data_IF_350010197653
#
_entry.id   IF_350010197653
#
_cell.length_a   1.000
_cell.length_b   1.000
_cell.length_c   1.000
_cell.angle_alpha   90.00
_cell.angle_beta   90.00
_cell.angle_gamma   90.00
#
_symmetry.space_group_name_H-M   'P 1'
#
loop_
_entity.id
_entity.type
_entity.pdbx_description
1 polymer ?
#
# COMPACT_ATOMS: atom_id res chain seq x y z
N UNK A 1 14.36 -20.06 -8.96
CA UNK A 1 14.32 -19.17 -7.71
C UNK A 1 15.35 -18.67 -7.09
N UNK A 2 16.38 -18.84 -7.46
CA UNK A 2 17.72 -18.10 -6.62
C UNK A 2 18.12 -16.89 -7.36
N UNK A 3 17.48 -16.49 -8.78
CA UNK A 3 17.87 -15.30 -9.13
C UNK A 3 17.31 -14.19 -9.05
N UNK A 4 15.51 -14.15 -8.73
CA UNK A 4 14.89 -13.15 -8.56
C UNK A 4 15.31 -12.76 -6.90
N UNK A 5 15.62 -13.68 -6.34
CA UNK A 5 16.29 -12.99 -4.56
C UNK A 5 17.63 -12.41 -4.91
N UNK A 6 18.39 -12.40 -5.31
CA UNK A 6 19.55 -12.17 -5.81
C UNK A 6 19.50 -10.43 -6.42
N UNK A 7 18.38 -10.73 -7.34
CA UNK A 7 18.47 -9.46 -8.17
C UNK A 7 17.59 -8.57 -6.77
N UNK A 8 16.71 -8.53 -6.01
CA UNK A 8 15.94 -7.87 -5.43
C UNK A 8 17.01 -7.30 -4.14
N UNK A 9 17.58 -8.69 -3.72
CA UNK A 9 18.90 -7.81 -2.47
C UNK A 9 20.07 -6.94 -3.11
N UNK A 10 19.86 -6.64 -4.02
CA UNK A 10 21.36 -5.90 -4.83
C UNK A 10 20.62 -4.85 -4.93
N UNK A 11 19.05 -4.63 -5.45
CA UNK A 11 18.34 -3.03 -5.50
C UNK A 11 18.03 -2.71 -3.94
N UNK A 12 17.98 -3.84 -3.17
CA UNK A 12 18.05 -3.03 -1.75
C UNK A 12 19.31 -2.61 -1.16
N UNK A 13 20.09 -2.99 -1.31
CA UNK A 13 21.76 -2.37 -1.11
C UNK A 13 21.74 -1.11 -2.10
N UNK A 14 21.81 -1.02 -3.12
CA UNK A 14 21.93 0.13 -4.26
C UNK A 14 21.07 1.23 -3.29
N UNK A 15 19.96 0.84 -3.10
CA UNK A 15 18.73 1.84 -2.79
C UNK A 15 19.31 2.32 -1.12
N UNK A 16 20.01 1.48 -0.61
CA UNK A 16 20.28 1.87 0.90
C UNK A 16 22.06 2.52 0.90
N UNK A 17 22.94 2.48 -0.47
CA UNK A 17 23.97 3.55 -0.33
C UNK A 17 23.56 4.95 -0.71
N UNK A 18 22.20 4.77 -2.23
CA UNK A 18 21.34 6.13 -2.15
C UNK A 18 21.25 6.85 -1.00
N UNK A 19 20.34 6.05 0.14
CA UNK A 19 19.91 7.01 1.21
C UNK A 19 20.90 7.21 2.03
N UNK A 20 21.82 6.59 2.25
CA UNK A 20 23.37 6.91 3.37
C UNK A 20 23.62 8.29 3.05
N UNK A 21 24.04 8.44 1.71
CA UNK A 21 24.74 9.70 0.94
C UNK A 21 23.32 11.11 1.36
N UNK A 22 22.17 10.95 1.13
CA UNK A 22 21.26 11.97 1.10
C UNK A 22 20.95 12.12 2.65
N UNK A 23 20.58 11.16 3.60
CA UNK A 23 20.91 11.63 4.91
C UNK A 23 22.01 11.72 5.75
N UNK A 24 23.03 11.25 5.07
CA UNK A 24 24.61 12.35 5.90
C UNK A 24 24.53 13.53 5.43
N UNK A 25 24.28 14.28 4.27
CA UNK A 25 23.58 16.07 3.80
C UNK A 25 23.19 16.42 4.90
N UNK A 26 22.03 16.32 5.36
CA UNK A 26 21.30 16.53 6.23
C UNK A 26 21.74 16.05 8.15
N UNK A 27 22.31 17.05 8.61
CA UNK A 27 23.04 17.12 10.19
C UNK A 27 22.16 16.45 11.04
N UNK A 28 21.02 16.46 11.49
CA UNK A 28 20.07 15.65 12.05
C UNK A 28 20.13 14.22 12.06
N UNK A 29 20.20 13.71 10.47
CA UNK A 29 20.04 12.37 10.00
C UNK A 29 21.05 11.57 9.88
N UNK A 30 22.36 12.08 9.95
CA UNK A 30 23.06 11.80 9.28
C UNK A 30 23.70 10.65 10.40
N UNK A 31 23.21 10.47 11.44
CA UNK A 31 23.59 8.87 12.06
C UNK A 31 22.51 7.87 11.27
N UNK A 32 21.47 8.44 10.49
CA UNK A 32 20.69 7.41 10.29
C UNK A 32 21.01 6.88 8.59
N UNK A 33 21.95 7.82 8.10
CA UNK A 33 23.02 7.79 6.96
C UNK A 33 24.02 6.89 7.23
N UNK A 34 24.38 6.53 8.41
CA UNK A 34 25.40 5.88 8.40
C UNK A 34 24.79 4.72 9.05
N UNK A 35 23.69 4.21 9.50
CA UNK A 35 23.03 3.39 9.57
C UNK A 35 22.73 2.48 8.36
N UNK A 36 22.31 3.16 7.39
CA UNK A 36 21.67 2.62 6.35
C UNK A 36 22.91 2.03 5.47
N UNK A 37 23.75 3.27 5.38
CA UNK A 37 25.51 2.63 4.51
C UNK A 37 26.27 1.43 5.30
N UNK A 38 26.04 1.43 6.57
CA UNK A 38 26.49 0.18 7.43
C UNK A 38 25.69 -0.71 6.93
N UNK A 39 24.39 -0.80 6.67
CA UNK A 39 23.62 -2.21 6.58
C UNK A 39 23.49 -2.41 4.55
N UNK A 40 24.09 -1.41 3.94
CA UNK A 40 24.48 -2.37 3.08
C UNK A 40 25.62 -2.79 2.58
N UNK A 41 26.74 -2.22 3.27
CA UNK A 41 27.98 -3.44 3.60
C UNK A 41 27.50 -4.80 4.44
N UNK A 42 26.40 -5.23 5.03
CA UNK A 42 26.09 -6.04 5.40
C UNK A 42 26.67 -5.79 7.06
N UNK A 43 27.33 -5.08 7.45
CA UNK A 43 27.84 -4.71 9.15
C UNK A 43 26.71 -4.69 10.16
N UNK A 44 25.81 -5.48 10.01
CA UNK A 44 24.12 -5.31 10.89
C UNK A 44 24.76 -4.99 12.71
N UNK A 45 25.23 -5.64 13.16
CA UNK A 45 25.75 -4.71 14.49
C UNK A 45 26.19 -3.08 14.87
N UNK A 46 27.04 -3.21 13.60
CA UNK A 46 27.52 -1.63 13.37
C UNK A 46 26.43 -0.51 13.01
N UNK A 47 25.49 -0.88 12.37
CA UNK A 47 24.85 -0.56 11.71
C UNK A 47 23.31 -0.57 12.58
N UNK A 48 22.85 -1.19 13.44
CA UNK A 48 22.52 -0.96 15.11
C UNK A 48 22.76 -0.14 15.96
N UNK A 49 23.87 -0.34 16.06
CA UNK A 49 24.59 0.79 17.04
C UNK A 49 23.88 2.33 16.91
N UNK A 50 24.36 2.53 15.04
CA UNK A 50 24.46 3.57 14.55
C UNK A 50 22.75 3.96 14.57
N UNK A 51 21.40 3.60 14.17
CA UNK A 51 20.13 3.79 14.84
C UNK A 51 19.98 3.68 16.05
N UNK A 52 20.42 3.01 16.84
CA UNK A 52 20.29 3.30 18.33
C UNK A 52 21.04 4.85 18.95
N UNK A 53 21.75 5.50 18.37
CA UNK A 53 22.41 6.87 18.73
C UNK A 53 21.65 7.77 17.72
N UNK A 54 20.80 7.61 17.14
CA UNK A 54 20.04 8.12 15.86
C UNK A 54 18.37 8.26 17.46
N UNK A 55 18.33 7.60 17.62
CA UNK A 55 16.94 7.49 18.44
C UNK A 55 17.19 8.08 19.90
N UNK A 56 18.70 8.03 20.21
CA UNK A 56 18.31 8.64 21.51
C UNK A 56 18.69 10.19 20.64
N UNK A 57 19.68 10.62 20.25
CA UNK A 57 19.39 11.90 19.46
C UNK A 57 17.97 12.50 19.24
N UNK A 58 17.60 12.33 18.54
CA UNK A 58 15.97 12.04 18.26
C UNK A 58 15.09 12.17 19.41
N UNK A 59 15.15 11.63 20.61
CA UNK A 59 14.54 11.77 22.08
C UNK A 59 14.63 13.28 22.31
N UNK A 60 15.62 14.05 21.90
CA UNK A 60 15.60 15.60 22.58
C UNK A 60 15.20 16.50 21.09
N UNK A 61 14.98 15.78 20.25
CA UNK A 61 14.25 16.68 19.18
C UNK A 61 12.99 17.31 19.59
N UNK A 62 12.66 18.95 19.65
CA UNK A 62 11.19 19.81 19.54
C UNK A 62 10.08 18.87 18.57
N UNK A 63 9.32 19.50 18.86
CA UNK A 63 7.72 19.18 18.18
C UNK A 63 8.24 19.41 16.92
N UNK A 64 8.13 20.51 16.35
CA UNK A 64 8.64 21.04 14.61
C UNK A 64 10.20 19.93 14.16
N UNK A 65 11.22 19.89 14.91
CA UNK A 65 11.86 19.28 14.58
C UNK A 65 11.83 17.64 14.50
N UNK A 66 11.27 17.35 15.33
CA UNK A 66 10.77 15.73 15.35
C UNK A 66 9.85 15.46 13.92
N UNK A 67 9.14 16.53 13.60
CA UNK A 67 7.95 16.68 12.74
C UNK A 67 8.66 16.39 11.44
N UNK A 68 9.72 17.30 10.84
CA UNK A 68 9.93 17.95 10.03
C UNK A 68 11.38 16.75 9.84
N UNK A 69 11.99 15.85 10.31
CA UNK A 69 12.56 14.41 10.68
C UNK A 69 12.11 13.38 9.78
N UNK A 70 10.75 13.44 10.75
CA UNK A 70 9.66 12.66 10.28
C UNK A 70 9.12 12.17 8.44
N UNK A 71 8.91 13.87 8.37
CA UNK A 71 8.59 14.28 6.97
C UNK A 71 9.78 13.62 5.78
N UNK A 72 10.97 14.19 6.19
CA UNK A 72 12.54 13.74 5.57
C UNK A 72 12.50 12.59 5.18
N UNK A 73 12.49 11.41 7.03
CA UNK A 73 12.77 10.36 6.23
C UNK A 73 11.92 9.73 5.62
N UNK A 74 10.42 9.84 5.43
CA UNK A 74 9.46 9.18 4.87
C UNK A 74 9.33 9.42 3.20
N UNK A 75 9.52 10.88 3.30
CA UNK A 75 9.82 11.39 1.94
C UNK A 75 10.82 10.42 0.93
N UNK A 76 11.76 10.50 1.43
CA UNK A 76 13.18 9.63 0.95
C UNK A 76 12.96 8.27 0.86
N UNK A 77 11.84 7.61 2.33
CA UNK A 77 11.83 6.25 1.94
C UNK A 77 10.92 5.93 0.48
N UNK A 78 10.05 7.12 0.47
CA UNK A 78 8.87 6.42 -0.66
C UNK A 78 9.89 6.65 -2.17
N UNK A 79 10.86 7.70 -2.40
CA UNK A 79 11.64 7.89 -3.14
C UNK A 79 12.44 6.89 -3.63
N UNK A 80 12.79 5.85 -2.61
CA UNK A 80 13.70 4.50 -2.67
C UNK A 80 12.58 3.37 -2.60
N UNK A 81 12.30 2.91 -3.09
CA UNK A 81 11.20 1.82 -2.86
C UNK A 81 12.12 0.94 -2.61
N UNK A 82 13.16 0.38 -3.44
CA UNK A 82 14.11 -0.49 -3.26
C UNK A 82 14.57 -0.82 -1.99
N UNK A 83 14.78 0.08 -1.22
CA UNK A 83 15.21 -0.36 -0.04
C UNK A 83 14.44 -0.46 1.33
N UNK A 84 13.40 -1.70 1.03
CA UNK A 84 12.83 -2.10 1.88
C UNK A 84 13.45 -2.38 3.36
N UNK A 85 14.56 -2.75 3.44
CA UNK A 85 15.16 -2.93 4.62
C UNK A 85 15.46 -1.48 5.54
N UNK A 86 15.18 0.05 5.51
CA UNK A 86 15.50 1.18 5.47
C UNK A 86 14.51 1.28 6.88
N UNK A 87 13.30 1.51 6.73
CA UNK A 87 12.46 1.50 7.66
C UNK A 87 12.05 0.00 8.97
N UNK A 88 13.35 0.31 9.50
CA UNK A 88 13.32 -0.94 10.73
C UNK A 88 12.36 -0.63 11.75
N UNK A 89 11.89 -1.40 12.40
CA UNK A 89 10.78 -1.60 13.30
C UNK A 89 11.63 -0.36 14.96
N UNK A 90 12.76 -0.56 15.25
CA UNK A 90 13.17 0.39 15.87
C UNK A 90 12.94 1.99 15.60
N UNK A 91 13.00 2.49 14.18
CA UNK A 91 12.48 3.72 13.89
C UNK A 91 11.38 4.09 13.85
N UNK A 92 10.54 2.51 13.49
CA UNK A 92 9.16 2.90 13.44
C UNK A 92 8.73 3.22 14.47
N UNK A 93 8.99 2.57 15.15
CA UNK A 93 7.83 1.93 17.18
C UNK A 93 8.53 3.00 17.75
N UNK A 94 9.75 3.83 17.77
CA UNK A 94 10.48 4.46 18.85
C UNK A 94 10.43 6.11 18.23
N UNK A 95 10.34 6.14 17.06
CA UNK A 95 10.04 7.54 16.18
C UNK A 95 9.14 7.95 15.38
N UNK A 96 9.29 7.33 14.21
CA UNK A 96 7.89 7.88 13.38
C UNK A 96 6.62 7.77 13.81
N UNK A 97 5.98 6.38 14.53
CA UNK A 97 4.60 6.36 14.81
C UNK A 97 4.35 7.17 16.19
N UNK A 98 5.57 7.41 17.22
CA UNK A 98 5.30 8.52 18.44
C UNK A 98 5.14 9.63 17.39
N UNK A 99 6.05 10.53 16.69
CA UNK A 99 5.86 11.91 16.35
C UNK A 99 4.56 12.18 15.45
N UNK A 100 4.47 10.86 14.34
CA UNK A 100 3.21 11.42 14.09
C UNK A 100 1.51 10.78 14.47
N UNK A 101 1.89 10.11 15.51
CA UNK A 101 0.46 10.05 16.40
C UNK A 101 0.16 11.39 17.07
N UNK A 102 1.40 11.96 18.24
CA UNK A 102 1.23 12.98 18.72
C UNK A 102 1.07 14.06 17.51
N UNK A 103 1.36 14.36 16.51
CA UNK A 103 1.19 15.89 15.31
C UNK A 103 -0.25 15.11 15.02
N UNK A 104 -0.77 14.13 14.76
CA UNK A 104 -2.35 13.63 14.80
C UNK A 104 -3.08 14.37 15.87
N UNK A 105 -2.27 13.81 17.21
CA UNK A 105 -3.28 14.52 17.94
C UNK A 105 -3.41 16.05 18.33
N UNK A 106 -2.25 16.31 18.26
CA UNK A 106 -2.41 18.19 18.59
C UNK A 106 -2.85 19.04 17.38
N UNK A 107 -2.59 18.03 15.87
CA UNK A 107 -3.55 18.81 14.69
C UNK A 107 -4.33 17.99 14.08
N UNK A 108 -5.51 17.98 14.18
CA UNK A 108 -6.20 17.13 13.79
C UNK A 108 -6.91 17.54 12.58
N UNK A 109 -6.63 18.56 11.83
CA UNK A 109 -6.62 19.20 10.44
C UNK A 109 -5.40 19.27 10.09
N UNK A 110 -4.02 18.48 10.13
CA UNK A 110 -2.90 18.01 9.34
C UNK A 110 -2.90 17.09 8.83
N UNK A 111 -3.23 17.17 7.12
CA UNK A 111 -2.94 15.90 6.08
C UNK A 111 -2.08 14.81 6.37
N UNK A 112 -0.87 15.52 7.00
CA UNK A 112 0.58 14.68 6.80
C UNK A 112 0.42 13.69 7.57
N UNK A 113 0.46 14.03 9.12
CA UNK A 113 0.26 12.81 10.10
C UNK A 113 -0.58 11.45 9.57
N UNK A 114 -1.64 11.75 9.00
CA UNK A 114 -3.14 10.94 8.69
C UNK A 114 -2.50 10.50 7.12
N UNK A 115 -1.94 11.06 6.24
CA UNK A 115 -1.44 10.23 5.32
C UNK A 115 -0.18 9.23 5.15
N UNK A 116 1.03 9.76 6.25
CA UNK A 116 1.99 8.58 6.62
C UNK A 116 1.75 7.57 7.02
N UNK A 117 0.64 7.88 7.92
CA UNK A 117 -0.15 6.88 9.46
C UNK A 117 -0.69 5.87 8.55
N UNK A 118 -1.07 6.24 7.44
CA UNK A 118 -1.87 5.51 7.20
C UNK A 118 -1.31 4.21 6.09
N UNK A 119 -0.24 5.03 5.41
CA UNK A 119 0.77 4.33 4.48
C UNK A 119 1.61 3.61 5.70
N UNK A 120 2.03 3.82 6.57
CA UNK A 120 2.86 2.91 7.61
C UNK A 120 2.08 2.06 7.92
N UNK A 121 1.00 1.75 8.49
CA UNK A 121 0.16 1.46 8.97
C UNK A 121 -0.80 0.37 8.37
N UNK A 122 -0.86 0.66 7.23
CA UNK A 122 -2.00 0.15 5.52
C UNK A 122 -2.74 0.24 6.15
N UNK A 123 -3.06 1.37 6.74
CA UNK A 123 -4.95 2.30 7.50
C UNK A 123 -5.80 2.50 6.31
N UNK A 124 -6.87 1.50 5.45
CA UNK A 124 -7.42 2.86 4.70
C UNK A 124 -8.83 3.40 5.60
N UNK A 125 -8.98 3.89 6.36
CA UNK A 125 -9.44 4.67 7.37
C UNK A 125 -8.81 5.89 7.31
N UNK A 126 -7.20 6.00 7.64
CA UNK A 126 -6.80 7.17 7.62
C UNK A 126 -5.98 7.72 6.18
N UNK A 127 -6.32 6.92 5.31
CA UNK A 127 -5.92 7.31 3.41
C UNK A 127 -7.19 7.68 3.31
N UNK A 128 -8.44 7.53 3.65
CA UNK A 128 -9.57 7.53 3.43
C UNK A 128 -9.87 9.00 3.93
N UNK A 129 -9.66 9.05 5.14
CA UNK A 129 -9.88 10.55 5.74
C UNK A 129 -8.46 11.34 5.16
N UNK A 130 -7.45 11.00 4.81
CA UNK A 130 -6.52 11.96 4.14
C UNK A 130 -6.93 12.75 2.68
N UNK A 131 -7.28 11.68 2.25
CA UNK A 131 -7.67 11.94 0.93
C UNK A 131 -8.94 12.83 0.90
N UNK A 132 -10.32 12.60 1.96
CA UNK A 132 -10.90 13.65 1.89
C UNK A 132 -10.91 14.57 2.43
N UNK A 133 -9.99 15.26 2.69
CA UNK A 133 -8.66 16.42 3.20
C UNK A 133 -8.00 17.07 2.10
N UNK A 134 -7.39 16.11 0.99
CA UNK A 134 -7.14 16.50 -0.10
C UNK A 134 -7.13 15.68 -1.09
N UNK A 135 -8.57 16.29 -1.67
CA UNK A 135 -8.94 15.05 -2.83
C UNK A 135 -7.96 15.08 -3.98
N UNK A 136 -7.05 15.73 -4.39
CA UNK A 136 -5.77 16.10 -5.27
C UNK A 136 -4.55 14.61 -4.98
N UNK A 137 -4.40 14.29 -3.71
CA UNK A 137 -3.32 13.34 -3.67
C UNK A 137 -3.17 11.94 -4.34
N UNK A 138 -3.00 12.49 -5.31
CA UNK A 138 -2.79 11.18 -6.67
C UNK A 138 -1.90 10.14 -5.35
N UNK A 139 -0.59 10.14 -4.77
CA UNK A 139 -0.40 8.76 -3.94
C UNK A 139 -1.30 8.46 -3.07
N UNK A 140 -1.94 8.60 -1.94
CA UNK A 140 -3.25 8.05 -1.60
C UNK A 140 -4.31 7.59 -2.32
N UNK A 141 -4.45 8.51 -3.16
CA UNK A 141 -6.23 8.13 -4.24
C UNK A 141 -5.26 6.38 -4.73
N UNK A 142 -4.13 6.66 -5.82
CA UNK A 142 -3.59 5.27 -5.99
C UNK A 142 -3.49 4.01 -5.03
N UNK A 143 -2.90 4.19 -3.99
CA UNK A 143 -2.95 3.31 -3.04
C UNK A 143 -4.51 3.03 -2.55
N UNK A 144 -5.67 3.68 -2.43
CA UNK A 144 -6.78 3.19 -2.28
C UNK A 144 -7.06 1.92 -3.04
N UNK A 145 -7.11 2.35 -4.16
CA UNK A 145 -7.58 2.12 -5.73
C UNK A 145 -6.96 0.45 -5.62
N UNK A 146 -5.75 0.80 -5.81
CA UNK A 146 -4.88 -0.69 -5.66
C UNK A 146 -5.34 -1.43 -4.80
N UNK A 147 -5.93 -1.25 -3.14
CA UNK A 147 -5.91 -2.07 -1.82
C UNK A 147 -6.88 -2.82 -2.75
N UNK A 148 -7.84 -1.46 -3.10
CA UNK A 148 -9.60 -1.91 -3.04
C UNK A 148 -9.71 -3.28 -4.21
N UNK A 149 -9.17 -2.68 -5.16
CA UNK A 149 -9.28 -3.85 -6.14
C UNK A 149 -8.40 -5.26 -5.52
N UNK A 150 -7.44 -4.85 -5.12
CA UNK A 150 -6.68 -6.18 -4.30
C UNK A 150 -7.66 -7.33 -3.68
N UNK A 151 -8.52 -6.55 -2.79
CA UNK A 151 -9.56 -6.77 -1.78
C UNK A 151 -10.72 -7.85 -2.57
N UNK A 152 -11.34 -7.24 -3.47
CA UNK A 152 -12.39 -7.33 -4.49
C UNK A 152 -11.77 -8.93 -5.23
N UNK A 153 -10.39 -8.83 -6.16
CA UNK A 153 -9.98 -10.06 -6.83
C UNK A 153 -9.86 -10.93 -5.52
N UNK A 154 -9.07 -11.03 -4.24
CA UNK A 154 -9.10 -11.51 -3.42
C UNK A 154 -10.53 -12.24 -3.05
N UNK A 155 -11.35 -11.45 -2.94
CA UNK A 155 -12.74 -11.93 -2.79
C UNK A 155 -13.54 -13.08 -3.85
N UNK A 156 -13.19 -12.32 -4.78
CA UNK A 156 -14.00 -13.40 -5.82
C UNK A 156 -13.00 -14.66 -6.55
N UNK A 157 -11.62 -14.49 -6.49
CA UNK A 157 -10.93 -15.09 -7.18
C UNK A 157 -10.85 -16.78 -7.61
N UNK A 158 -11.71 -17.09 -6.57
CA UNK A 158 -12.51 -18.97 -6.56
C UNK A 158 -13.52 -19.10 -6.77
N UNK A 159 -14.03 -18.25 -7.35
CA UNK A 159 -15.77 -18.05 -8.19
C UNK A 159 -15.42 -19.23 -9.57
N UNK A 160 -14.82 -19.84 -10.13
CA UNK A 160 -14.62 -20.61 -10.91
C UNK A 160 -14.65 -22.46 -10.10
N UNK A 161 -14.56 -22.13 -8.70
CA UNK A 161 -14.64 -23.05 -7.62
C UNK A 161 -15.96 -23.25 -6.82
N UNK A 162 -16.70 -21.97 -7.41
CA UNK A 162 -18.31 -21.54 -6.60
C UNK A 162 -17.96 -20.92 -5.28
N UNK A 163 -16.86 -20.45 -5.18
CA UNK A 163 -16.67 -19.87 -3.67
C UNK A 163 -16.02 -18.56 -3.42
N UNK A 164 -17.46 -17.76 -3.33
CA UNK A 164 -16.76 -16.46 -2.68
C UNK A 164 -16.11 -16.16 -1.29
N UNK A 165 -14.79 -15.30 -1.20
CA UNK A 165 -14.17 -15.44 0.27
C UNK A 165 -14.81 -14.31 1.10
N UNK A 166 -14.91 -14.27 1.85
CA UNK A 166 -15.47 -13.77 2.96
C UNK A 166 -16.85 -12.94 2.73
N UNK A 167 -17.28 -11.90 3.00
CA UNK A 167 -18.64 -10.48 3.19
C UNK A 167 -18.88 -10.17 1.72
N UNK A 168 -19.81 -10.76 0.69
CA UNK A 168 -20.49 -9.98 -0.57
C UNK A 168 -21.02 -8.51 -0.53
N UNK A 169 -21.62 -8.29 1.17
CA UNK A 169 -21.79 -7.19 1.35
C UNK A 169 -20.53 -5.95 1.41
N UNK A 170 -19.44 -6.12 1.86
CA UNK A 170 -18.52 -6.01 2.04
C UNK A 170 -17.55 -5.39 1.08
N UNK A 171 -17.51 -6.62 -0.04
CA UNK A 171 -16.87 -6.53 -1.35
C UNK A 171 -18.14 -5.28 -2.29
N UNK A 172 -19.46 -5.17 -2.15
CA UNK A 172 -20.16 -4.22 -2.52
C UNK A 172 -20.14 -3.25 -2.28
N UNK A 173 -19.81 -2.52 -0.74
CA UNK A 173 -19.46 -1.19 -0.54
C UNK A 173 -17.74 -1.59 -0.83
N UNK A 174 -17.15 -2.21 -1.09
CA UNK A 174 -15.43 -1.19 -1.91
C UNK A 174 -15.75 -1.19 -2.83
N UNK A 175 -16.60 -1.58 -4.02
CA UNK A 175 -16.70 -1.61 -5.22
C UNK A 175 -17.59 -0.04 -5.19
N UNK A 176 -18.15 0.49 -4.26
CA UNK A 176 -18.93 1.78 -4.30
C UNK A 176 -17.55 2.80 -3.50
N UNK A 177 -16.86 2.40 -2.72
CA UNK A 177 -15.65 3.19 -2.86
C UNK A 177 -14.32 3.55 -3.49
N UNK A 178 -14.37 2.22 -4.77
CA UNK A 178 -13.73 2.16 -6.07
C UNK A 178 -13.98 3.43 -6.65
N UNK A 179 -15.54 3.23 -6.70
CA UNK A 179 -15.88 3.79 -7.47
C UNK A 179 -15.60 5.22 -7.40
N UNK A 180 -15.89 5.76 -6.23
CA UNK A 180 -15.81 7.41 -5.57
C UNK A 180 -14.50 7.41 -5.78
N UNK A 181 -13.35 6.78 -5.68
CA UNK A 181 -11.96 6.97 -5.73
C UNK A 181 -11.32 6.54 -7.20
N UNK A 182 -12.27 6.50 -8.08
CA UNK A 182 -11.68 6.62 -9.18
C UNK A 182 -12.58 7.84 -10.03
N UNK A 183 -13.88 7.82 -10.02
CA UNK A 183 -14.39 9.53 -10.37
C UNK A 183 -14.13 10.67 -9.36
N UNK A 184 -13.65 10.78 -8.35
CA UNK A 184 -13.04 12.49 -7.72
C UNK A 184 -11.36 12.50 -8.28
N UNK A 185 -10.85 11.25 -9.54
CA UNK A 185 -9.63 11.43 -9.57
C UNK A 185 -9.34 12.98 -10.54
N UNK A 186 -8.35 14.01 -9.94
CA UNK A 186 -8.44 14.78 -11.20
C UNK A 186 -8.03 14.98 -12.81
N UNK A 187 -6.96 13.74 -12.82
CA UNK A 187 -7.26 12.90 -14.11
C UNK A 187 -7.48 11.82 -13.95
N UNK A 188 -8.84 11.71 -14.97
CA UNK A 188 -9.34 10.73 -15.41
C UNK A 188 -8.45 9.07 -15.91
N UNK A 189 -7.84 9.82 -16.87
CA UNK A 189 -6.59 8.89 -17.71
C UNK A 189 -5.72 8.24 -16.57
N UNK A 190 -5.46 8.59 -15.87
CA UNK A 190 -4.31 7.93 -14.77
C UNK A 190 -5.46 6.47 -14.34
N UNK A 191 -6.56 6.59 -13.80
CA UNK A 191 -7.52 5.35 -13.76
C UNK A 191 -8.63 4.73 -14.81
N UNK A 192 -8.08 4.89 -15.83
CA UNK A 192 -9.19 4.67 -16.47
C UNK A 192 -8.70 2.86 -16.89
N UNK A 193 -7.69 2.04 -16.73
CA UNK A 193 -7.63 0.78 -16.27
C UNK A 193 -8.29 0.51 -15.32
N UNK A 194 -8.01 0.64 -13.81
CA UNK A 194 -8.70 1.09 -12.74
C UNK A 194 -10.63 1.18 -13.43
N UNK A 195 -10.80 1.78 -14.03
CA UNK A 195 -12.34 1.68 -14.16
C UNK A 195 -12.80 0.76 -14.93
N UNK A 196 -11.70 0.36 -16.05
CA UNK A 196 -12.29 -0.86 -16.79
C UNK A 196 -12.29 -2.02 -15.46
N UNK A 197 -11.37 -2.56 -14.75
CA UNK A 197 -11.92 -3.09 -13.60
C UNK A 197 -12.62 -2.78 -12.97
N UNK A 198 -13.00 -1.77 -12.67
CA UNK A 198 -14.43 -1.84 -11.70
C UNK A 198 -15.73 -2.27 -12.18
N UNK A 199 -15.74 -1.80 -13.57
CA UNK A 199 -17.29 -2.26 -14.63
C UNK A 199 -17.18 -3.95 -14.47
N UNK A 200 -15.82 -4.59 -14.88
CA UNK A 200 -15.35 -6.22 -14.56
C UNK A 200 -16.36 -6.55 -13.42
N UNK A 201 -15.47 -6.16 -12.54
CA UNK A 201 -16.42 -6.89 -10.67
C UNK A 201 -17.48 -6.13 -10.54
N UNK A 202 -18.23 -5.26 -10.92
CA UNK A 202 -19.51 -4.80 -10.40
C UNK A 202 -20.39 -5.71 -11.26
N UNK A 203 -20.32 -5.91 -12.63
CA UNK A 203 -21.00 -7.35 -13.25
C UNK A 203 -20.86 -8.52 -12.77
N UNK A 204 -19.63 -9.08 -12.51
CA UNK A 204 -19.00 -10.34 -11.63
C UNK A 204 -19.64 -10.57 -10.31
N UNK A 205 -19.58 -9.65 -9.35
CA UNK A 205 -20.54 -9.63 -8.08
C UNK A 205 -21.92 -9.79 -8.39
N UNK A 206 -22.29 -8.86 -8.95
CA UNK A 206 -23.82 -8.79 -9.17
C UNK A 206 -24.32 -10.17 -10.24
N UNK A 207 -23.82 -10.88 -10.73
CA UNK A 207 -23.93 -12.14 -11.63
C UNK A 207 -24.01 -12.97 -10.28
N UNK A 208 -22.77 -12.96 -9.48
CA UNK A 208 -22.57 -13.76 -8.40
C UNK A 208 -23.86 -13.63 -7.39
N UNK A 209 -24.43 -12.68 -7.02
CA UNK A 209 -25.26 -12.00 -5.75
C UNK A 209 -26.94 -12.91 -6.72
N UNK A 210 -26.92 -13.28 -7.99
CA UNK A 210 -28.12 -13.40 -9.03
C UNK A 210 -27.58 -14.90 -8.79
N UNK A 211 -27.15 -15.57 -8.81
CA UNK A 211 -26.58 -16.72 -8.81
C UNK A 211 -26.57 -17.52 -7.09
N UNK A 212 -26.31 -17.09 -6.37
CA UNK A 212 -26.60 -17.15 -5.01
C UNK A 212 -27.78 -17.25 -4.51
N UNK A 213 -29.08 -16.37 -5.28
CA UNK A 213 -30.64 -16.80 -4.82
C UNK A 213 -30.64 -17.71 -5.60
N UNK A 214 -30.57 -17.82 -7.17
CA UNK A 214 -31.95 -18.55 -7.54
C UNK A 214 -31.10 -19.73 -8.69
N UNK A 215 -30.05 -19.32 -8.42
CA UNK A 215 -28.89 -20.99 -9.42
C UNK A 215 -29.42 -21.93 -9.14
N UNK A 216 -28.45 -23.05 -9.79
CA UNK A 216 -28.13 -24.57 -9.68
C UNK A 216 -26.77 -24.49 -10.29
N UNK A 217 -26.37 -25.55 -10.10
CA UNK A 217 -25.13 -25.81 -10.56
C UNK A 217 -24.06 -25.24 -10.35
N UNK A 218 -23.36 -24.83 -10.46
CA UNK A 218 -22.13 -23.99 -10.61
C UNK A 218 -22.10 -22.90 -11.04
N UNK A 219 -21.35 -21.72 -10.02
CA UNK A 219 -21.50 -20.38 -10.91
C UNK A 219 -20.81 -20.55 -12.36
N UNK A 220 -19.87 -21.15 -12.70
CA UNK A 220 -18.68 -21.05 -14.57
C UNK A 220 -20.19 -21.14 -15.13
N UNK A 221 -21.07 -22.63 -15.14
CA UNK A 221 -21.82 -23.21 -15.43
C UNK A 221 -23.39 -22.21 -16.00
N UNK A 222 -23.81 -21.38 -15.21
CA UNK A 222 -24.40 -20.63 -14.66
C UNK A 222 -24.22 -19.27 -15.45
N UNK A 223 -22.95 -18.67 -15.61
CA UNK A 223 -22.47 -18.16 -16.05
C UNK A 223 -22.27 -18.24 -17.88
N UNK A 224 -21.72 -19.59 -18.49
CA UNK A 224 -21.85 -19.84 -19.51
C UNK A 224 -23.00 -19.83 -20.43
N UNK A 225 -24.42 -20.47 -19.27
CA UNK A 225 -25.64 -20.86 -19.97
C UNK A 225 -26.48 -19.12 -20.15
N UNK A 226 -25.33 -18.11 -19.47
CA UNK A 226 -26.04 -16.67 -19.83
C UNK A 226 -24.89 -15.89 -20.88
N UNK A 227 -24.34 -16.69 -21.48
CA UNK A 227 -23.41 -16.08 -22.22
C UNK A 227 -22.44 -14.64 -21.41
N UNK A 228 -21.89 -14.99 -20.15
CA UNK A 228 -21.13 -14.33 -19.34
C UNK A 228 -19.76 -14.95 -19.89
N UNK A 229 -18.60 -13.85 -19.92
CA UNK A 229 -17.27 -14.05 -20.41
C UNK A 229 -16.56 -13.27 -18.77
N UNK A 230 -16.38 -14.00 -18.16
CA UNK A 230 -15.73 -13.79 -17.09
C UNK A 230 -13.94 -14.15 -17.18
N UNK A 231 -12.70 -13.72 -17.04
CA UNK A 231 -11.26 -14.20 -16.73
C UNK A 231 -11.60 -15.35 -16.61
N UNK A 232 -11.71 -16.03 -15.10
CA UNK A 232 -11.97 -17.05 -14.66
C UNK A 232 -12.30 -18.20 -15.34
N UNK A 233 -13.13 -18.19 -16.56
CA UNK A 233 -13.71 -18.96 -17.70
C UNK A 233 -12.75 -18.92 -18.75
N UNK A 234 -11.51 -18.58 -18.96
CA UNK A 234 -10.86 -18.58 -19.70
C UNK A 234 -9.68 -20.02 -19.31
N UNK A 235 -9.73 -20.28 -18.08
CA UNK A 235 -9.04 -21.54 -17.27
C UNK A 235 -9.70 -23.15 -18.02
N UNK A 236 -10.82 -22.82 -18.28
CA UNK A 236 -11.84 -24.11 -18.67
C UNK A 236 -11.81 -24.56 -20.27
N UNK A 237 -11.61 -23.24 -20.71
CA UNK A 237 -11.49 -23.12 -22.46
C UNK A 237 -10.44 -24.42 -23.20
N UNK A 238 -9.19 -24.98 -22.23
CA UNK A 238 -8.20 -25.76 -22.83
C UNK A 238 -8.66 -27.10 -22.58
N UNK A 239 -9.64 -27.72 -22.11
CA UNK A 239 -10.04 -28.58 -22.20
C UNK A 239 -11.22 -29.55 -22.50
N UNK A 240 -10.83 -28.63 -24.18
CA UNK A 240 -12.37 -28.85 -25.56
C UNK A 240 -11.43 -28.66 -26.38
N UNK A 241 -10.74 -29.59 -26.83
CA UNK A 241 -9.66 -29.52 -27.88
C UNK A 241 -9.52 -31.10 -28.65
#
# INVERSE_FOLDING_TARGET
>A
MAAGMYHSNRRNFEGLDALAEELRAHPRLRLLGDYCGLRSRGLRRQALAALEQFLKLASEFDGPEARAAAVDILELHDRTKEAHQFLAQPLRARFLFPVLETWMEDEPGSITPLRWLGFLKHSDHLLARALAMAPDDLPVRRRLVERTLHHINYATHHLDENFFIGSVDETVEDLKSLGTYIEGAPDPVLFAAAAGELRYFEALVADWIAFSREGAGSFPAWCAERKRKYRFAAKYDYGSS
#
